data_IF_648919387522
#
_entry.id   IF_648919387522
#
_cell.length_a   1.000
_cell.length_b   1.000
_cell.length_c   1.000
_cell.angle_alpha   90.00
_cell.angle_beta   90.00
_cell.angle_gamma   90.00
#
_symmetry.space_group_name_H-M   'P 1'
#
loop_
_entity.id
_entity.type
_entity.pdbx_description
1 polymer ?
#
# COMPACT_ATOMS: atom_id res chain seq x y z
N UNK A 1 -7.84 -9.82 3.71
CA UNK A 1 -6.56 -9.39 3.24
C UNK A 1 -6.50 -9.11 1.39
N UNK A 2 -7.12 -10.32 1.01
CA UNK A 2 -7.23 -10.25 -0.62
C UNK A 2 -7.87 -8.76 -1.37
N UNK A 3 -8.89 -8.12 -0.55
CA UNK A 3 -9.79 -7.75 -0.16
C UNK A 3 -8.98 -6.34 -0.46
N UNK A 4 -8.11 -5.80 0.55
CA UNK A 4 -7.57 -4.86 0.78
C UNK A 4 -6.35 -4.55 -0.45
N UNK A 5 -5.94 -5.64 -0.86
CA UNK A 5 -4.94 -5.26 -1.56
C UNK A 5 -5.25 -5.11 -2.86
N UNK A 6 -6.83 -5.47 -3.31
CA UNK A 6 -6.88 -5.28 -4.58
C UNK A 6 -8.05 -3.63 -4.45
N UNK A 7 -8.16 -3.22 -3.66
CA UNK A 7 -8.61 -2.01 -3.09
C UNK A 7 -7.41 -0.72 -3.55
N UNK A 8 -6.59 -1.18 -3.06
CA UNK A 8 -4.97 -0.26 -3.02
C UNK A 8 -4.52 -0.21 -4.90
N UNK A 9 -4.63 -1.43 -5.30
CA UNK A 9 -4.43 -1.59 -6.41
C UNK A 9 -5.18 -1.00 -7.62
N UNK A 10 -6.42 -1.04 -7.15
CA UNK A 10 -7.09 -0.31 -8.12
C UNK A 10 -7.05 1.10 -8.01
N UNK A 11 -6.95 1.58 -6.86
CA UNK A 11 -6.83 3.07 -6.83
C UNK A 11 -5.63 3.52 -6.52
N UNK A 12 -4.45 2.72 -6.75
CA UNK A 12 -2.73 3.60 -6.56
C UNK A 12 -2.43 4.36 -7.26
N UNK A 13 -3.23 4.87 -8.39
CA UNK A 13 -2.89 6.49 -9.00
C UNK A 13 -3.38 7.55 -8.43
N UNK A 14 -4.46 7.41 -7.31
CA UNK A 14 -5.07 8.28 -6.50
C UNK A 14 -3.91 8.41 -4.83
N UNK A 15 -3.43 7.98 -4.68
CA UNK A 15 -2.22 8.01 -3.82
C UNK A 15 -2.04 9.80 -3.37
N UNK A 16 -1.55 10.20 -2.27
CA UNK A 16 -1.54 9.72 -1.45
C UNK A 16 -3.21 9.24 -0.97
N UNK A 17 -3.39 7.80 -0.05
CA UNK A 17 -4.89 7.81 0.58
C UNK A 17 -4.23 6.43 1.98
N UNK A 18 -5.26 6.90 3.06
CA UNK A 18 -5.29 5.61 3.54
C UNK A 18 -6.28 4.81 3.17
N UNK A 19 -6.33 3.43 3.81
CA UNK A 19 -7.57 2.83 3.66
C UNK A 19 -7.82 2.30 5.33
N UNK A 20 -8.87 2.28 6.04
CA UNK A 20 -9.41 1.36 6.77
C UNK A 20 -10.05 0.12 6.80
N UNK A 21 -9.52 -0.36 7.88
CA UNK A 21 -10.21 -1.94 8.14
C UNK A 21 -10.62 -1.98 9.09
N UNK A 22 -12.35 -2.36 8.98
CA UNK A 22 -12.89 -2.92 10.23
C UNK A 22 -13.64 -4.01 10.19
N UNK A 23 -13.13 -4.85 10.96
CA UNK A 23 -13.33 -6.41 11.40
C UNK A 23 -15.13 -6.30 12.31
N UNK A 24 -15.50 -7.09 11.61
CA UNK A 24 -17.20 -7.27 12.23
C UNK A 24 -17.17 -8.74 12.81
N UNK A 25 -17.54 -9.12 13.92
CA UNK A 25 -18.05 -10.82 13.94
C UNK A 25 -19.67 -10.80 13.75
N UNK A 26 -19.93 -10.75 12.71
CA UNK A 26 -21.99 -11.10 12.75
C UNK A 26 -22.16 -12.66 12.67
N UNK A 27 -21.59 -13.65 13.58
CA UNK A 27 -21.49 -14.85 13.33
C UNK A 27 -21.56 -15.72 12.67
N UNK A 28 -21.57 -15.43 11.45
CA UNK A 28 -21.16 -16.05 9.93
C UNK A 28 -19.88 -16.07 9.82
N UNK A 29 -18.91 -15.45 10.84
CA UNK A 29 -17.96 -15.56 10.16
C UNK A 29 -16.90 -14.31 10.32
N UNK A 30 -15.85 -13.80 10.76
CA UNK A 30 -15.07 -12.67 10.40
C UNK A 30 -14.89 -11.88 9.00
N UNK A 31 -15.76 -11.03 9.17
CA UNK A 31 -16.09 -10.34 8.18
C UNK A 31 -15.01 -9.01 8.08
N UNK A 32 -14.49 -8.87 6.91
CA UNK A 32 -13.43 -7.04 7.23
C UNK A 32 -13.97 -6.74 5.92
N UNK A 33 -14.40 -5.18 6.74
CA UNK A 33 -14.87 -3.78 5.87
C UNK A 33 -13.88 -3.15 5.34
N UNK A 34 -13.07 -2.76 4.04
CA UNK A 34 -12.69 -2.02 3.57
C UNK A 34 -13.20 -0.61 3.10
N UNK A 35 -12.34 0.49 3.98
CA UNK A 35 -12.93 1.60 3.30
C UNK A 35 -11.77 2.40 2.86
N UNK A 36 -12.06 3.46 2.03
CA UNK A 36 -10.53 4.72 1.46
C UNK A 36 -10.81 6.12 1.79
N UNK A 37 -9.72 6.45 1.65
CA UNK A 37 -10.02 7.99 1.85
C UNK A 37 -8.75 8.81 1.86
N UNK A 38 -8.66 10.10 1.25
CA UNK A 38 -7.72 10.84 0.74
C UNK A 38 -6.68 11.47 2.30
N UNK A 39 -5.32 11.05 1.64
CA UNK A 39 -4.39 11.44 3.10
C UNK A 39 -3.61 12.31 2.57
N UNK A 40 -3.79 13.52 1.73
CA UNK A 40 -2.83 14.44 1.29
C UNK A 40 -2.91 15.58 3.21
N UNK A 41 -1.79 16.25 3.19
CA UNK A 41 -1.47 17.24 3.96
C UNK A 41 -2.53 18.03 4.64
N UNK A 42 -3.54 18.47 3.61
CA UNK A 42 -3.96 19.52 4.03
C UNK A 42 -6.00 18.32 4.62
N UNK A 43 -5.76 17.35 4.56
CA UNK A 43 -7.16 15.95 5.21
C UNK A 43 -6.47 16.06 6.47
N UNK A 44 -5.53 15.44 6.86
CA UNK A 44 -4.87 15.23 7.92
C UNK A 44 -5.65 15.64 9.47
N UNK A 45 -6.29 16.91 9.27
CA UNK A 45 -6.67 17.30 10.63
C UNK A 45 -7.72 16.77 10.57
N UNK A 46 -8.85 16.42 9.43
CA UNK A 46 -9.97 15.93 9.66
C UNK A 46 -10.38 14.57 10.14
N UNK A 47 -9.52 13.92 9.47
CA UNK A 47 -8.72 12.31 9.68
C UNK A 47 -8.87 12.01 11.31
N UNK A 48 -7.91 13.38 11.91
CA UNK A 48 -7.36 12.75 13.28
C UNK A 48 -8.76 13.14 14.08
N UNK A 49 -9.55 14.38 13.65
CA UNK A 49 -11.03 14.58 14.20
C UNK A 49 -12.12 13.57 14.42
N UNK A 50 -12.50 12.75 12.97
CA UNK A 50 -13.20 11.65 12.83
C UNK A 50 -12.80 10.91 13.94
N UNK A 51 -11.77 10.63 14.89
CA UNK A 51 -11.53 9.42 15.54
C UNK A 51 -11.48 9.99 16.91
N UNK A 52 -11.77 11.10 16.96
CA UNK A 52 -11.39 11.90 18.32
C UNK A 52 -12.97 11.77 19.43
N UNK A 53 -13.36 12.03 20.40
CA UNK A 53 -14.04 12.05 21.60
C UNK A 53 -15.50 11.76 20.42
N UNK A 54 -16.69 11.35 20.45
CA UNK A 54 -17.79 11.75 19.91
C UNK A 54 -17.89 11.38 18.61
N UNK A 55 -16.47 11.12 18.16
CA UNK A 55 -16.63 10.50 16.25
C UNK A 55 -17.11 9.11 16.45
N UNK A 56 -16.67 9.21 14.65
CA UNK A 56 -16.90 7.77 13.95
C UNK A 56 -16.19 6.53 14.66
N UNK A 57 -16.76 5.33 14.66
CA UNK A 57 -16.04 4.54 14.57
C UNK A 57 -14.50 4.02 14.64
N UNK A 58 -13.52 3.96 15.04
CA UNK A 58 -11.98 4.28 14.89
C UNK A 58 -11.99 2.60 13.91
N UNK A 59 -11.08 2.91 12.79
CA UNK A 59 -10.60 1.78 12.22
C UNK A 59 -10.04 0.66 12.98
N UNK A 60 -10.09 -0.90 12.94
CA UNK A 60 -9.26 -2.13 13.94
C UNK A 60 -7.88 -2.05 12.93
N UNK A 61 -7.60 -1.51 11.68
CA UNK A 61 -6.50 -1.09 11.02
C UNK A 61 -6.40 0.01 10.14
N UNK A 62 -5.06 0.33 10.06
CA UNK A 62 -4.79 1.54 8.81
C UNK A 62 -3.86 1.43 7.99
N UNK A 63 -3.62 1.59 6.42
CA UNK A 63 -3.01 1.37 5.81
C UNK A 63 -2.61 2.69 5.37
N UNK A 64 -1.62 3.28 5.29
CA UNK A 64 -0.84 4.56 4.52
C UNK A 64 -0.55 4.30 3.46
N UNK A 65 -1.04 4.35 2.42
CA UNK A 65 -0.30 4.68 0.80
C UNK A 65 0.23 5.88 0.28
N UNK A 66 1.44 5.75 0.03
CA UNK A 66 2.23 6.80 -0.84
C UNK A 66 3.07 6.45 -1.45
N UNK A 67 3.35 7.17 -2.83
CA UNK A 67 4.73 7.22 -3.52
C UNK A 67 5.92 7.43 -3.64
N UNK A 68 6.59 6.44 -3.42
CA UNK A 68 8.18 6.57 -3.22
C UNK A 68 9.25 7.56 -4.44
N UNK A 69 9.33 8.85 -4.02
CA UNK A 69 9.75 9.75 -5.16
C UNK A 69 10.19 8.83 -6.22
N UNK A 70 10.05 9.19 -7.83
CA UNK A 70 10.32 8.42 -9.13
C UNK A 70 12.04 7.93 -8.82
N UNK A 71 12.26 6.55 -8.44
CA UNK A 71 13.59 6.71 -9.21
C UNK A 71 14.22 7.16 -9.99
N UNK A 72 15.04 7.89 -9.82
CA UNK A 72 15.31 9.07 -11.05
C UNK A 72 15.94 7.98 -11.93
N UNK A 73 15.32 7.85 -13.43
CA UNK A 73 15.33 7.63 -14.71
C UNK A 73 16.63 8.05 -15.34
N UNK A 74 17.93 7.09 -14.80
CA UNK A 74 19.16 6.81 -15.19
C UNK A 74 18.69 6.64 -17.04
N UNK A 75 18.87 7.38 -17.78
CA UNK A 75 18.77 6.83 -19.18
C UNK A 75 17.48 6.79 -20.13
N UNK A 76 16.65 7.92 -20.47
CA UNK A 76 16.00 7.52 -22.14
C UNK A 76 14.64 6.39 -22.17
N UNK A 77 13.84 6.67 -21.70
CA UNK A 77 12.68 5.65 -22.35
C UNK A 77 11.42 6.50 -22.82
N UNK A 78 11.11 6.02 -23.64
CA UNK A 78 10.39 6.73 -24.52
C UNK A 78 8.76 6.27 -23.98
N UNK A 79 7.50 7.66 -23.98
CA UNK A 79 6.05 7.70 -23.56
C UNK A 79 5.35 6.53 -24.05
N UNK A 80 5.92 5.30 -24.15
CA UNK A 80 5.14 4.08 -24.33
C UNK A 80 5.02 2.85 -23.52
N UNK A 81 6.47 3.23 -22.54
CA UNK A 81 6.47 1.49 -21.28
C UNK A 81 5.58 1.32 -20.41
N UNK A 82 5.32 0.86 -19.61
CA UNK A 82 4.56 0.60 -18.83
C UNK A 82 4.80 1.19 -17.61
N UNK A 83 4.56 1.81 -16.99
CA UNK A 83 5.39 2.95 -15.94
C UNK A 83 5.03 1.92 -14.92
N UNK A 84 6.33 1.57 -14.44
CA UNK A 84 7.09 1.03 -13.31
C UNK A 84 6.54 2.04 -12.08
N UNK A 85 5.93 1.82 -10.83
CA UNK A 85 6.10 2.69 -9.94
C UNK A 85 6.13 2.33 -8.38
N UNK A 86 7.07 3.06 -7.59
CA UNK A 86 7.48 2.63 -6.15
C UNK A 86 6.23 3.00 -5.46
N UNK A 87 5.74 2.29 -4.12
CA UNK A 87 4.92 2.99 -3.46
C UNK A 87 5.19 2.46 -2.05
N UNK A 88 5.27 3.20 -0.85
CA UNK A 88 5.83 2.90 0.66
C UNK A 88 3.93 2.80 1.42
N UNK A 89 4.07 1.62 1.90
CA UNK A 89 2.69 1.08 2.49
C UNK A 89 2.83 1.34 3.81
N UNK A 90 2.11 2.12 5.17
CA UNK A 90 2.92 1.91 6.84
C UNK A 90 1.51 1.38 6.85
N UNK A 91 1.50 0.22 7.69
CA UNK A 91 0.59 -0.53 8.15
C UNK A 91 0.18 -0.20 9.97
N UNK A 92 -0.89 0.04 10.56
CA UNK A 92 -0.97 -0.08 11.88
C UNK A 92 -2.33 -0.66 12.00
N UNK A 93 -2.26 -1.80 12.96
CA UNK A 93 -3.60 -2.46 13.61
C UNK A 93 -3.83 -2.78 14.77
N UNK A 94 -5.12 -2.72 15.14
CA UNK A 94 -5.40 -2.44 16.81
C UNK A 94 -4.27 -4.24 17.47
N UNK A 95 -3.96 -3.98 18.48
CA UNK A 95 -2.69 -4.87 19.17
C UNK A 95 -1.30 -4.85 18.23
N UNK A 96 -1.20 -3.79 17.35
CA UNK A 96 0.02 -4.09 16.85
C UNK A 96 0.81 -3.46 17.81
N UNK A 97 2.07 -3.64 18.27
CA UNK A 97 3.01 -2.86 19.23
C UNK A 97 3.94 -1.92 18.59
N UNK A 98 4.15 -1.77 17.09
CA UNK A 98 4.52 -1.08 16.16
C UNK A 98 4.23 -1.36 14.35
N UNK A 99 4.30 0.05 14.03
CA UNK A 99 3.75 0.20 12.49
C UNK A 99 4.97 -1.18 11.57
N UNK A 100 4.15 -1.37 10.55
CA UNK A 100 4.81 -2.52 9.71
C UNK A 100 5.44 -1.47 8.46
N UNK A 101 5.99 -1.63 7.79
CA UNK A 101 6.66 -0.74 6.64
C UNK A 101 6.52 -2.04 5.48
N UNK A 102 6.08 -1.48 4.43
CA UNK A 102 6.27 -2.07 3.27
C UNK A 102 6.63 -1.75 1.73
N UNK A 103 6.97 -2.32 1.08
CA UNK A 103 7.20 -1.65 -0.49
C UNK A 103 6.16 -2.25 -1.84
N UNK A 104 5.32 -1.74 -2.24
CA UNK A 104 4.59 -2.29 -3.21
C UNK A 104 5.60 -1.30 -4.59
N UNK A 105 5.42 -2.54 -5.70
CA UNK A 105 6.25 -2.13 -6.86
C UNK A 105 4.87 -2.65 -7.68
N UNK A 106 4.40 -1.68 -8.66
CA UNK A 106 3.17 -1.79 -9.63
C UNK A 106 4.12 -1.59 -10.60
N UNK A 107 3.59 -2.26 -11.65
CA UNK A 107 4.02 -2.45 -13.25
C UNK A 107 2.69 -2.14 -14.03
N UNK A 108 2.01 -0.77 -14.30
CA UNK A 108 0.47 -1.03 -15.25
C UNK A 108 1.13 -1.58 -16.74
N UNK A 109 0.00 -2.20 -17.43
CA UNK A 109 0.35 -2.39 -18.75
C UNK A 109 -0.57 -2.62 -19.51
N UNK A 110 -0.83 -1.90 -20.35
CA UNK A 110 -2.09 -2.00 -21.35
C UNK A 110 -2.26 -2.99 -22.24
N UNK A 111 -3.49 -3.96 -22.43
CA UNK A 111 -3.52 -4.64 -23.30
C UNK A 111 -5.09 -4.98 -24.02
N UNK A 112 -5.28 -5.45 -25.59
CA UNK A 112 -6.59 -5.49 -26.10
C UNK A 112 -7.63 -5.69 -25.19
N UNK A 113 -7.27 -6.29 -23.59
CA UNK A 113 -9.06 -6.83 -23.31
C UNK A 113 -8.85 -5.19 -22.08
N UNK A 114 -7.96 -4.41 -21.83
CA UNK A 114 -8.34 -3.45 -21.12
C UNK A 114 -6.59 -3.25 -20.39
N UNK A 115 -6.37 -2.64 -18.90
CA UNK A 115 -5.16 -2.53 -18.25
C UNK A 115 -4.85 -3.61 -17.24
N UNK A 116 -4.07 -4.20 -17.25
CA UNK A 116 -3.50 -4.94 -16.34
C UNK A 116 -2.34 -4.52 -15.16
N UNK A 117 -2.32 -4.33 -13.78
CA UNK A 117 -1.75 -3.91 -12.91
C UNK A 117 -0.87 -5.60 -12.40
N UNK A 118 0.21 -5.57 -12.33
CA UNK A 118 1.23 -6.38 -11.90
C UNK A 118 1.65 -5.86 -10.80
N UNK A 119 1.72 -6.30 -9.73
CA UNK A 119 2.30 -6.01 -8.34
C UNK A 119 2.97 -6.97 -7.68
N UNK A 120 4.05 -6.20 -7.00
CA UNK A 120 4.86 -7.20 -5.82
C UNK A 120 4.86 -6.57 -4.36
N UNK A 121 4.95 -6.73 -3.09
CA UNK A 121 4.73 -6.57 -2.47
C UNK A 121 5.81 -6.90 -1.58
N UNK A 122 6.58 -6.53 -0.42
CA UNK A 122 7.66 -6.73 0.28
C UNK A 122 8.17 -5.98 0.94
N UNK A 123 7.67 -6.75 2.52
CA UNK A 123 8.09 -6.67 3.55
C UNK A 123 9.47 -5.48 3.70
N UNK A 124 9.52 -3.75 4.99
CA UNK A 124 10.58 -2.92 4.23
C UNK A 124 11.20 -3.03 6.00
N UNK A 125 12.06 -2.64 5.96
CA UNK A 125 12.91 -2.21 7.39
C UNK A 125 13.06 -0.44 7.37
N UNK A 126 11.46 -0.27 8.18
CA UNK A 126 11.81 1.21 8.55
C UNK A 126 13.58 1.55 9.28
N UNK A 127 13.68 2.60 8.73
CA UNK A 127 14.88 3.31 8.66
C UNK A 127 15.85 2.54 8.13
N UNK A 128 16.25 1.33 7.04
CA UNK A 128 17.33 0.41 6.80
C UNK A 128 17.72 1.42 5.61
N UNK A 129 18.08 0.53 5.07
CA UNK A 129 18.95 0.39 3.28
C UNK A 129 17.63 1.50 2.34
N UNK A 130 18.47 1.16 1.12
CA UNK A 130 17.46 2.23 0.37
C UNK A 130 16.17 1.80 -0.25
N UNK A 131 14.83 1.76 -0.74
CA UNK A 131 13.83 0.59 -1.05
C UNK A 131 14.27 0.23 -2.57
N UNK A 132 15.15 0.85 -3.32
CA UNK A 132 15.64 -0.36 -4.09
C UNK A 132 16.50 -1.37 -3.61
N UNK A 133 17.04 -1.36 -2.69
CA UNK A 133 18.20 -2.74 -2.48
C UNK A 133 17.52 -3.33 -1.03
N UNK A 134 16.33 -2.75 -0.65
CA UNK A 134 15.24 -3.35 0.08
C UNK A 134 14.66 -4.24 -1.01
N UNK A 135 14.21 -3.75 -2.05
CA UNK A 135 13.14 -4.61 -3.18
C UNK A 135 14.22 -5.91 -3.63
N UNK A 136 15.10 -5.50 -4.44
CA UNK A 136 16.24 -6.41 -4.77
C UNK A 136 16.21 -7.78 -3.91
N UNK A 137 16.91 -7.45 -2.43
CA UNK A 137 17.06 -8.05 -1.52
C UNK A 137 16.05 -8.75 -1.22
N UNK A 138 14.37 -8.53 -1.34
CA UNK A 138 13.39 -9.58 -1.04
C UNK A 138 13.07 -10.52 -2.12
N UNK A 139 13.49 -10.21 -3.13
CA UNK A 139 13.37 -11.03 -5.10
C UNK A 139 15.02 -12.05 -4.67
N UNK A 140 15.97 -11.86 -4.21
CA UNK A 140 17.17 -12.33 -4.31
C UNK A 140 17.14 -13.93 -3.12
N UNK A 141 16.23 -13.10 -1.65
CA UNK A 141 15.96 -14.21 -0.68
C UNK A 141 14.96 -14.93 -1.37
N UNK A 142 13.72 -15.10 -1.75
CA UNK A 142 13.14 -15.96 -2.84
C UNK A 142 13.60 -17.01 -3.19
N UNK A 143 14.51 -16.99 -4.30
CA UNK A 143 15.42 -17.52 -4.89
C UNK A 143 16.79 -19.04 -3.66
N UNK A 144 16.65 -18.07 -2.70
CA UNK A 144 17.48 -19.02 -1.77
C UNK A 144 16.70 -19.75 -0.98
N UNK A 145 15.66 -19.83 -0.79
CA UNK A 145 14.71 -20.26 -0.37
C UNK A 145 14.13 -21.41 -1.40
N UNK A 146 14.31 -21.48 -2.17
CA UNK A 146 13.97 -22.96 -2.55
C UNK A 146 15.63 -24.10 -3.29
N UNK A 147 16.24 -24.19 -2.07
CA UNK A 147 17.01 -25.23 -1.85
C UNK A 147 16.44 -26.11 -0.89
#
# INVERSE_FOLDING_TARGET
>A
MRESIAEIVRNIGEAPFLVHLFSSDDGEGERVTVRREPAAPESWPDVRRRWGPGGQRRPDGIILVERVAAAAADGGASVTEAARQVWGLVVQARGMECASCYVLDTCRVRSSAGFCTHFCLARAQCFGDPVELQLRNAWLNRLAGRR
#
